data_IF_995296374832
#
_entry.id   IF_995296374832
#
_cell.length_a   1.000
_cell.length_b   1.000
_cell.length_c   1.000
_cell.angle_alpha   90.00
_cell.angle_beta   90.00
_cell.angle_gamma   90.00
#
_symmetry.space_group_name_H-M   'P 1'
#
loop_
_entity.id
_entity.type
_entity.pdbx_description
1 polymer ?
#
# COMPACT_ATOMS: atom_id res chain seq x y z
N UNK A 1 -0.78 -27.92 2.26
CA UNK A 1 -0.22 -28.33 0.82
C UNK A 1 -0.65 -27.65 -0.07
N UNK A 2 -0.03 -26.75 -1.25
CA UNK A 2 -0.87 -26.44 -2.28
C UNK A 2 -1.02 -26.58 -3.25
N UNK A 3 -1.80 -27.08 -3.94
CA UNK A 3 -2.62 -27.50 -5.02
C UNK A 3 -1.89 -27.07 -6.40
N UNK A 4 -1.75 -28.01 -6.78
CA UNK A 4 -0.80 -28.23 -8.09
C UNK A 4 -1.57 -27.04 -9.17
N UNK A 5 -0.75 -26.15 -10.19
CA UNK A 5 -1.47 -25.41 -10.59
C UNK A 5 -2.28 -26.35 -11.79
N UNK A 6 -3.67 -26.28 -12.42
CA UNK A 6 -4.53 -27.04 -13.18
C UNK A 6 -5.04 -26.03 -13.89
N UNK A 7 -5.21 -26.33 -15.19
CA UNK A 7 -5.54 -25.77 -16.09
C UNK A 7 -7.01 -25.33 -16.09
N UNK A 8 -7.13 -23.72 -16.09
CA UNK A 8 -8.36 -23.51 -16.08
C UNK A 8 -9.08 -23.12 -14.43
N UNK A 9 -8.33 -23.51 -13.87
CA UNK A 9 -8.38 -22.55 -12.02
C UNK A 9 -8.15 -21.65 -11.89
N UNK A 10 -9.16 -20.85 -11.34
CA UNK A 10 -8.20 -19.33 -11.11
C UNK A 10 -7.08 -18.87 -10.19
N UNK A 11 -6.47 -18.16 -10.79
CA UNK A 11 -5.29 -18.22 -10.26
C UNK A 11 -5.35 -16.96 -9.27
N UNK A 12 -5.59 -17.20 -7.56
CA UNK A 12 -5.73 -16.65 -6.88
C UNK A 12 -5.25 -15.19 -6.57
N UNK A 13 -4.25 -14.80 -6.80
CA UNK A 13 -3.74 -13.64 -6.86
C UNK A 13 -4.40 -12.55 -7.94
N UNK A 14 -4.48 -12.68 -8.94
CA UNK A 14 -5.35 -12.67 -9.91
C UNK A 14 -6.73 -12.22 -9.99
N UNK A 15 -7.23 -13.11 -9.27
CA UNK A 15 -8.69 -13.13 -8.58
C UNK A 15 -9.06 -11.80 -7.56
N UNK A 16 -7.83 -11.86 -6.29
CA UNK A 16 -8.05 -11.10 -5.03
C UNK A 16 -8.02 -9.85 -5.63
N UNK A 17 -7.01 -9.39 -7.20
CA UNK A 17 -6.76 -8.28 -7.54
C UNK A 17 -8.25 -7.69 -8.24
N UNK A 18 -9.11 -8.66 -9.01
CA UNK A 18 -10.17 -8.08 -9.55
C UNK A 18 -11.14 -7.53 -8.62
N UNK A 19 -11.62 -8.38 -7.73
CA UNK A 19 -12.10 -8.44 -6.29
C UNK A 19 -12.14 -7.33 -5.99
N UNK A 20 -11.01 -7.03 -5.52
CA UNK A 20 -10.28 -5.55 -4.21
C UNK A 20 -11.00 -4.24 -4.70
N UNK A 21 -11.31 -3.10 -4.25
CA UNK A 21 -11.42 -2.07 -4.72
C UNK A 21 -10.09 -1.30 -4.04
N UNK A 22 -9.95 -1.86 -3.06
CA UNK A 22 -8.62 -1.20 -2.23
C UNK A 22 -7.88 -1.98 -1.67
N UNK A 23 -6.42 -2.29 -2.35
CA UNK A 23 -5.12 -2.80 -1.25
C UNK A 23 -4.81 -2.16 -0.30
N UNK A 24 -4.72 -2.61 1.16
CA UNK A 24 -3.82 -2.24 2.25
C UNK A 24 -3.22 -3.22 2.83
N UNK A 25 -1.96 -2.07 3.14
CA UNK A 25 -0.94 -2.82 3.48
C UNK A 25 -0.23 -2.51 4.77
N UNK A 26 -1.03 -3.34 5.87
CA UNK A 26 -0.73 -2.38 7.44
C UNK A 26 -0.60 -3.68 8.48
N UNK A 27 0.67 -3.76 9.17
CA UNK A 27 2.22 -3.05 8.49
C UNK A 27 2.56 -3.04 7.58
N UNK A 28 2.98 -1.96 6.91
CA UNK A 28 4.27 -2.38 5.38
C UNK A 28 5.71 -2.51 6.37
N UNK A 29 6.31 -3.79 5.95
CA UNK A 29 7.12 -4.08 6.38
C UNK A 29 8.64 -3.81 5.77
N UNK A 30 9.68 -3.34 6.10
CA UNK A 30 10.79 -3.04 5.22
C UNK A 30 11.28 -4.04 4.68
N UNK A 31 10.91 -4.79 4.13
CA UNK A 31 10.89 -6.29 3.80
C UNK A 31 10.21 -6.39 2.89
N UNK A 32 8.88 -6.02 2.55
CA UNK A 32 7.84 -5.85 1.92
C UNK A 32 8.15 -4.71 0.90
N UNK A 33 8.20 -3.60 1.63
CA UNK A 33 8.79 -2.32 1.05
C UNK A 33 9.66 -2.19 0.20
N UNK A 34 11.11 -3.28 0.49
CA UNK A 34 12.21 -3.52 -0.56
C UNK A 34 11.66 -4.49 -1.65
N UNK A 35 11.00 -5.43 -1.20
CA UNK A 35 10.59 -6.10 -2.30
C UNK A 35 9.99 -5.67 -3.53
N UNK A 36 8.39 -4.63 -2.75
CA UNK A 36 7.95 -3.94 -3.87
C UNK A 36 8.44 -3.08 -4.27
N UNK A 37 9.01 -2.26 -4.14
CA UNK A 37 10.06 -1.19 -5.10
C UNK A 37 11.19 -2.03 -5.64
N UNK A 38 11.61 -3.31 -5.29
CA UNK A 38 12.52 -3.94 -6.33
C UNK A 38 11.29 -4.79 -7.74
N UNK A 39 10.00 -4.92 -7.10
CA UNK A 39 9.63 -5.29 -8.33
C UNK A 39 9.75 -7.40 -7.45
N UNK A 40 10.22 -7.81 -6.77
CA UNK A 40 10.21 -8.94 -6.25
C UNK A 40 8.71 -9.26 -6.01
N UNK A 41 8.22 -10.58 -6.79
CA UNK A 41 6.73 -11.46 -6.72
C UNK A 41 6.82 -12.39 -6.05
N UNK A 42 7.29 -12.91 -5.08
CA UNK A 42 7.48 -14.25 -4.36
C UNK A 42 6.81 -14.85 -3.43
N UNK A 43 5.42 -13.85 -3.10
CA UNK A 43 4.59 -14.69 -2.30
C UNK A 43 3.38 -13.85 -2.21
N UNK A 44 2.12 -14.78 -2.27
CA UNK A 44 0.85 -13.97 -2.40
C UNK A 44 0.68 -12.70 -2.14
N UNK A 45 1.05 -11.64 -1.50
CA UNK A 45 0.80 -10.41 -0.90
C UNK A 45 1.90 -9.34 -2.34
N UNK A 46 2.75 -9.91 -2.47
CA UNK A 46 3.76 -8.77 -3.52
C UNK A 46 3.27 -9.76 -4.82
N UNK A 47 2.38 -10.87 -5.31
CA UNK A 47 2.14 -10.83 -6.55
C UNK A 47 0.76 -10.30 -6.57
N UNK A 48 0.30 -10.39 -5.95
CA UNK A 48 -1.30 -9.06 -5.90
C UNK A 48 -0.80 -7.82 -6.22
N UNK A 49 0.01 -6.94 -5.47
CA UNK A 49 0.72 -5.87 -5.82
C UNK A 49 1.32 -5.83 -7.26
N UNK A 50 2.21 -6.91 -7.62
CA UNK A 50 2.60 -6.71 -8.79
C UNK A 50 1.32 -6.74 -10.02
N UNK A 51 0.46 -7.57 -9.87
CA UNK A 51 -0.44 -7.36 -10.55
C UNK A 51 -1.27 -6.47 -10.10
N UNK A 52 -1.35 -5.34 -9.63
CA UNK A 52 -2.27 -4.44 -9.38
C UNK A 52 -2.85 -3.58 -10.61
N UNK A 53 -4.16 -3.25 -10.67
CA UNK A 53 -4.39 -2.70 -11.98
C UNK A 53 -3.54 -1.31 -11.61
N UNK A 54 -3.25 -0.34 -12.19
CA UNK A 54 -2.68 1.03 -12.17
C UNK A 54 -3.29 1.75 -13.06
N UNK A 55 -3.44 1.20 -13.99
CA UNK A 55 -3.95 2.19 -15.00
C UNK A 55 -5.65 2.04 -15.17
N UNK A 56 -6.32 1.07 -14.87
CA UNK A 56 -8.03 1.28 -15.04
C UNK A 56 -8.41 0.56 -16.36
N UNK A 57 -7.13 0.08 -16.90
CA UNK A 57 -7.67 -0.67 -18.47
C UNK A 57 -7.41 -1.84 -18.65
N UNK A 58 -6.97 -2.80 -17.16
CA UNK A 58 -7.52 -4.29 -17.05
C UNK A 58 -8.41 -4.67 -16.33
N UNK A 59 -8.90 -3.89 -16.00
CA UNK A 59 -10.30 -4.34 -14.43
C UNK A 59 -11.57 -3.24 -15.17
N UNK A 60 -11.59 -2.71 -16.14
CA UNK A 60 -12.94 -2.12 -16.71
C UNK A 60 -13.50 -0.86 -16.52
N UNK A 61 -11.74 -0.25 -16.50
CA UNK A 61 -11.97 2.18 -16.16
C UNK A 61 -11.56 2.23 -14.72
N UNK A 62 -11.47 1.61 -13.67
CA UNK A 62 -11.51 1.99 -12.15
C UNK A 62 -10.04 1.38 -11.77
N UNK A 63 -9.43 2.99 -11.76
CA UNK A 63 -8.18 3.02 -11.26
C UNK A 63 -7.98 2.54 -9.71
N UNK A 64 -7.60 1.86 -9.69
CA UNK A 64 -7.34 1.09 -7.82
C UNK A 64 -6.34 1.91 -7.18
N UNK A 65 -6.52 1.64 -5.99
CA UNK A 65 -5.39 2.36 -4.97
C UNK A 65 -4.75 1.55 -3.80
N UNK A 66 -3.72 1.54 -3.69
CA UNK A 66 -3.04 0.70 -2.89
C UNK A 66 -2.60 1.63 -1.65
N UNK A 67 -3.02 1.75 -0.43
CA UNK A 67 -2.49 1.90 0.58
C UNK A 67 -1.62 1.34 1.73
N UNK A 68 -0.53 2.00 2.19
CA UNK A 68 0.28 1.42 2.91
C UNK A 68 0.39 1.98 4.00
N UNK A 69 0.67 1.53 5.62
CA UNK A 69 1.01 1.88 6.41
C UNK A 69 2.07 1.36 7.02
N UNK A 70 3.55 2.15 6.53
CA UNK A 70 5.32 1.67 7.16
C UNK A 70 4.92 1.35 8.50
N UNK A 71 5.90 0.10 8.79
CA UNK A 71 6.18 -0.19 10.55
C UNK A 71 7.65 -0.53 10.39
N UNK A 72 8.32 -0.23 11.10
CA UNK A 72 9.71 -0.47 11.18
C UNK A 72 10.34 -0.08 12.40
N UNK A 73 11.54 -0.57 13.28
CA UNK A 73 12.15 0.42 13.98
C UNK A 73 13.09 1.16 13.66
N UNK A 74 12.98 2.19 14.12
CA UNK A 74 13.21 3.81 14.22
C UNK A 74 14.88 3.40 13.61
N UNK A 75 15.74 3.25 13.74
CA UNK A 75 17.28 2.90 12.68
C UNK A 75 16.66 2.21 11.59
N UNK A 76 15.36 1.43 11.22
CA UNK A 76 15.31 1.34 9.98
C UNK A 76 14.74 2.31 9.61
N UNK A 77 13.82 2.81 9.83
CA UNK A 77 13.00 4.42 9.31
C UNK A 77 14.09 4.82 8.74
N UNK A 78 14.96 5.62 9.48
CA UNK A 78 15.99 6.38 8.85
C UNK A 78 17.00 5.78 8.27
N UNK A 79 17.14 4.53 7.90
CA UNK A 79 17.93 3.86 7.35
C UNK A 79 17.89 4.97 5.39
N UNK A 80 19.09 5.08 5.14
CA UNK A 80 19.29 5.89 3.77
C UNK A 80 18.08 4.87 2.59
N UNK A 81 18.45 3.51 2.75
CA UNK A 81 17.35 2.49 1.80
C UNK A 81 15.83 2.80 1.80
N UNK A 82 15.20 2.88 3.02
CA UNK A 82 14.28 3.25 3.59
C UNK A 82 13.83 4.42 3.37
N UNK A 83 14.57 5.32 2.99
CA UNK A 83 14.34 6.85 2.41
C UNK A 83 14.18 7.18 0.96
N UNK A 84 14.62 6.26 0.31
CA UNK A 84 14.82 5.75 -0.75
C UNK A 84 13.72 5.31 -1.84
N UNK A 85 13.44 3.88 -0.70
CA UNK A 85 12.29 3.21 -1.29
C UNK A 85 10.76 4.22 -1.01
N UNK A 86 10.54 4.75 0.15
CA UNK A 86 9.61 5.49 0.72
C UNK A 86 9.06 6.64 -0.47
N UNK A 87 11.03 7.14 -0.84
CA UNK A 87 10.51 8.50 -2.26
C UNK A 87 9.89 7.51 -3.26
N UNK A 88 10.11 6.84 -3.51
CA UNK A 88 9.37 5.99 -5.10
C UNK A 88 7.65 5.83 -4.72
N UNK A 89 7.57 5.21 -3.84
CA UNK A 89 6.21 5.38 -3.16
C UNK A 89 5.53 6.16 -3.09
N UNK A 90 5.81 7.52 -2.39
CA UNK A 90 5.37 8.75 -2.24
C UNK A 90 5.40 9.82 -3.26
N UNK A 91 6.25 9.80 -4.54
CA UNK A 91 6.80 10.74 -5.25
C UNK A 91 6.38 10.60 -6.97
N UNK A 92 6.91 8.99 -6.88
CA UNK A 92 7.02 8.27 -8.48
C UNK A 92 5.50 7.63 -8.33
N UNK A 93 4.92 7.00 -7.73
CA UNK A 93 3.85 6.31 -7.25
C UNK A 93 3.05 7.19 -6.77
N UNK A 94 2.73 8.01 -6.10
CA UNK A 94 2.66 8.46 -4.92
C UNK A 94 1.09 8.75 -5.87
N UNK A 95 -0.33 8.73 -5.16
CA UNK A 95 -1.13 9.55 -5.68
C UNK A 95 -1.45 11.37 -5.19
N UNK A 96 -1.57 12.13 -6.16
CA UNK A 96 -1.68 13.74 -5.44
C UNK A 96 -3.01 13.93 -5.43
N UNK A 97 -3.40 14.66 -4.72
CA UNK A 97 -4.26 15.15 -3.60
C UNK A 97 -5.33 15.72 -4.67
N UNK A 98 -4.58 17.17 -4.97
CA UNK A 98 -5.42 17.86 -6.44
C UNK A 98 -5.25 17.37 -7.65
N UNK A 99 -5.06 16.35 -8.11
CA UNK A 99 -5.43 16.43 -10.04
C UNK A 99 -6.24 15.61 -10.51
N UNK A 100 -7.11 17.07 -10.81
CA UNK A 100 -7.85 16.87 -11.55
C UNK A 100 -8.03 16.33 -12.70
N UNK A 101 -7.16 16.16 -13.02
CA UNK A 101 -6.65 15.40 -14.63
C UNK A 101 -6.50 14.16 -14.01
N UNK A 102 -6.50 12.84 -14.68
CA UNK A 102 -6.95 11.66 -14.44
C UNK A 102 -6.07 10.85 -15.06
N UNK A 103 -4.96 11.70 -15.95
CA UNK A 103 -4.28 11.01 -16.90
C UNK A 103 -2.54 10.47 -16.46
N UNK A 104 -2.36 11.18 -15.24
CA UNK A 104 -0.93 11.25 -13.93
C UNK A 104 -1.09 11.15 -12.57
N UNK A 105 -2.24 10.44 -12.46
CA UNK A 105 -1.90 9.86 -10.82
C UNK A 105 -1.33 8.48 -10.90
N UNK A 106 -0.55 8.84 -9.26
CA UNK A 106 -0.36 7.56 -9.11
C UNK A 106 -1.22 6.41 -8.53
N UNK A 107 -0.48 5.54 -7.76
CA UNK A 107 -1.27 4.09 -7.42
C UNK A 107 -0.77 3.58 -6.18
N UNK A 108 0.17 4.35 -5.22
CA UNK A 108 0.59 4.27 -3.81
C UNK A 108 -0.28 5.43 -2.66
N UNK A 109 -0.65 5.46 -1.85
CA UNK A 109 -0.57 6.06 -0.52
C UNK A 109 0.08 5.68 0.79
N UNK A 110 1.24 6.74 0.69
CA UNK A 110 1.86 5.89 1.99
C UNK A 110 1.01 7.03 3.16
N UNK A 111 0.60 6.07 3.85
CA UNK A 111 0.13 6.48 5.52
C UNK A 111 1.28 6.78 6.57
N UNK A 112 1.73 8.11 6.63
CA UNK A 112 2.89 8.08 7.59
C UNK A 112 3.34 7.46 8.48
N UNK A 113 4.44 6.94 9.07
CA UNK A 113 4.47 6.67 10.47
C UNK A 113 4.02 7.82 11.43
N UNK A 114 4.06 7.17 12.58
CA UNK A 114 3.80 7.90 13.98
C UNK A 114 5.27 7.80 14.70
N UNK A 115 5.34 9.49 15.47
CA UNK A 115 6.68 9.16 16.27
C UNK A 115 5.51 8.49 17.73
N UNK A 116 6.07 7.65 18.09
CA UNK A 116 5.60 6.73 19.55
C UNK A 116 7.36 7.16 20.42
N UNK A 117 6.71 7.46 21.73
CA UNK A 117 7.71 7.37 22.96
C UNK A 117 8.13 6.02 23.03
N UNK A 118 9.29 5.58 23.18
CA UNK A 118 9.82 4.45 23.02
C UNK A 118 9.93 3.76 24.77
N UNK A 119 9.53 2.94 25.21
CA UNK A 119 10.05 2.39 26.63
C UNK A 119 11.35 2.60 26.98
N UNK A 120 12.45 2.98 26.19
CA UNK A 120 13.70 3.74 26.29
C UNK A 120 13.94 5.06 26.84
N UNK A 121 12.60 5.42 26.74
CA UNK A 121 12.70 6.96 26.52
C UNK A 121 13.29 7.88 25.60
N UNK A 122 13.24 7.23 24.31
CA UNK A 122 13.64 7.78 23.56
C UNK A 122 12.07 8.01 22.30
N UNK A 123 12.29 9.25 21.77
CA UNK A 123 11.44 9.52 20.69
C UNK A 123 11.72 8.57 19.71
N UNK A 124 11.04 7.80 19.35
CA UNK A 124 11.32 6.77 17.75
C UNK A 124 10.22 7.07 16.86
N UNK A 125 10.77 7.57 15.73
CA UNK A 125 9.71 8.11 14.56
C UNK A 125 9.88 6.35 13.63
N UNK A 126 8.70 5.68 13.38
CA UNK A 126 8.95 4.24 12.06
C UNK A 126 7.23 3.75 13.20
N UNK A 127 6.83 3.82 13.98
CA UNK A 127 5.46 3.41 14.74
C UNK A 127 4.03 3.55 13.38
N UNK A 128 3.42 2.12 13.06
CA UNK A 128 2.35 2.39 12.54
C UNK A 128 1.33 3.65 12.76
N UNK A 129 0.95 4.08 11.81
CA UNK A 129 -0.33 4.78 12.16
C UNK A 129 -1.24 4.63 12.89
N UNK A 130 -2.14 4.85 13.66
CA UNK A 130 -3.27 3.84 14.38
C UNK A 130 -4.54 3.67 13.57
N UNK A 131 -4.84 2.19 14.03
CA UNK A 131 -5.21 1.59 13.12
C UNK A 131 -6.88 2.21 12.57
N UNK A 132 -7.62 3.02 13.53
CA UNK A 132 -8.53 3.20 13.42
C UNK A 132 -8.23 4.74 12.73
N UNK A 133 -7.20 5.27 12.18
CA UNK A 133 -7.01 6.19 11.57
C UNK A 133 -7.20 5.52 10.24
N UNK A 134 -6.10 4.41 9.92
CA UNK A 134 -6.30 4.11 9.00
C UNK A 134 -7.63 3.51 8.46
N UNK A 135 -8.53 3.20 9.26
CA UNK A 135 -9.78 2.75 8.65
C UNK A 135 -10.53 3.75 8.06
N UNK A 136 -10.86 5.03 8.94
CA UNK A 136 -11.23 6.24 8.77
C UNK A 136 -10.99 6.82 7.17
N UNK A 137 -9.76 6.75 6.91
CA UNK A 137 -8.97 6.55 5.55
C UNK A 137 -9.68 5.77 4.66
N UNK A 138 -9.63 4.57 5.23
CA UNK A 138 -10.24 3.58 3.89
C UNK A 138 -11.59 4.25 3.45
N UNK A 139 -12.54 4.42 5.13
CA UNK A 139 -13.90 4.85 4.60
C UNK A 139 -14.50 6.23 3.86
N UNK A 140 -13.36 7.00 3.96
CA UNK A 140 -13.50 8.17 3.18
C UNK A 140 -13.27 7.58 1.84
N UNK A 141 -12.19 6.97 1.46
CA UNK A 141 -11.53 6.87 0.04
C UNK A 141 -12.35 5.72 -0.93
N UNK A 142 -13.19 5.52 -0.24
CA UNK A 142 -14.24 4.32 -0.52
C UNK A 142 -15.59 5.29 -0.84
N UNK A 143 -15.95 6.62 0.04
CA UNK A 143 -16.72 6.93 -0.32
C UNK A 143 -17.88 6.60 0.65
N UNK A 144 -17.83 5.72 1.72
CA UNK A 144 -18.26 5.25 2.70
C UNK A 144 -19.06 6.59 4.06
N UNK A 145 -18.83 7.46 4.28
CA UNK A 145 -18.46 8.47 5.15
C UNK A 145 -20.08 9.54 4.45
N UNK A 146 -21.01 9.64 5.39
CA UNK A 146 -21.74 10.43 5.25
C UNK A 146 -21.55 11.77 4.89
N UNK A 147 -21.86 12.83 3.86
CA UNK A 147 -21.30 14.28 4.12
C UNK A 147 -21.92 14.61 5.69
N UNK A 148 -20.80 14.99 5.92
CA UNK A 148 -20.80 16.01 7.47
C UNK A 148 -22.14 16.66 6.62
N UNK A 149 -23.24 16.72 7.29
CA UNK A 149 -24.14 18.25 7.91
C UNK A 149 -23.60 19.19 8.13
#
# INVERSE_FOLDING_TARGET
>A
MTESWVRGAGILHINLRKWAHILVVAPLSANTLAKVVNGISDNLLTNVIRAWDTSGFVDGGARKRILVAPAMNAAMWLQPITKKQILVLDKEWGVEADAGNLEHQGWFEVLKPIEKSLACGDVGVGGMMEWTHIVKIIEQRLGLVAPTK
#
